data_IF_178447673918
#
_entry.id   IF_178447673918
#
_cell.length_a   1.000
_cell.length_b   1.000
_cell.length_c   1.000
_cell.angle_alpha   90.00
_cell.angle_beta   90.00
_cell.angle_gamma   90.00
#
_symmetry.space_group_name_H-M   'P 1'
#
loop_
_entity.id
_entity.type
_entity.pdbx_description
1 polymer ?
#
# COMPACT_ATOMS: atom_id res chain seq x y z
N UNK A 1 -20.17 17.49 -0.32
CA UNK A 1 -19.10 16.23 -0.23
C UNK A 1 -19.59 15.30 0.63
N UNK A 2 -19.62 15.34 2.39
CA UNK A 2 -20.40 15.14 3.50
C UNK A 2 -21.20 13.58 3.05
N UNK A 3 -22.61 14.82 2.25
CA UNK A 3 -23.70 13.85 2.11
C UNK A 3 -23.37 12.51 0.78
N UNK A 4 -22.74 12.87 -0.15
CA UNK A 4 -21.65 11.76 -0.73
C UNK A 4 -21.35 10.68 -0.72
N UNK A 5 -20.51 11.35 0.50
CA UNK A 5 -19.37 9.90 1.41
C UNK A 5 -20.38 8.97 2.33
N UNK A 6 -21.35 9.65 2.90
CA UNK A 6 -22.60 9.55 3.63
C UNK A 6 -23.49 8.18 2.58
N UNK A 7 -23.73 8.51 1.35
CA UNK A 7 -24.15 7.50 0.28
C UNK A 7 -23.52 6.23 0.46
N UNK A 8 -21.82 6.56 0.46
CA UNK A 8 -21.13 5.57 0.18
C UNK A 8 -21.03 4.59 0.96
N UNK A 9 -21.24 5.17 2.20
CA UNK A 9 -20.61 4.34 4.15
C UNK A 9 -21.47 3.11 3.81
N UNK A 10 -22.75 2.46 3.44
CA UNK A 10 -23.43 1.39 3.72
C UNK A 10 -22.50 0.13 2.72
N UNK A 11 -21.91 0.65 1.76
CA UNK A 11 -21.36 -0.37 0.95
C UNK A 11 -19.46 -0.30 1.33
N UNK A 12 -19.41 0.50 1.80
CA UNK A 12 -17.57 0.73 2.85
C UNK A 12 -17.90 -0.35 4.27
N UNK A 13 -19.01 -0.41 4.66
CA UNK A 13 -19.09 -0.65 5.82
C UNK A 13 -19.28 -2.42 5.63
N UNK A 14 -20.07 -2.30 4.36
CA UNK A 14 -20.41 -3.89 4.09
C UNK A 14 -19.35 -4.45 3.66
N UNK A 15 -18.11 -4.14 3.26
CA UNK A 15 -17.21 -4.37 2.90
C UNK A 15 -16.21 -4.61 3.77
N UNK A 16 -16.15 -3.86 5.06
CA UNK A 16 -15.45 -3.96 6.66
C UNK A 16 -16.22 -5.40 7.08
N UNK A 17 -17.38 -5.90 7.19
CA UNK A 17 -17.68 -6.59 7.75
C UNK A 17 -17.51 -7.92 7.06
N UNK A 18 -17.43 -7.66 5.73
CA UNK A 18 -16.77 -9.42 5.04
C UNK A 18 -15.43 -9.28 5.16
N UNK A 19 -14.23 -8.17 5.74
CA UNK A 19 -13.23 -8.67 5.43
C UNK A 19 -12.92 -8.83 7.01
N UNK A 20 -13.64 -8.32 8.00
CA UNK A 20 -13.02 -8.70 9.29
C UNK A 20 -13.92 -9.82 10.00
N UNK A 21 -14.95 -10.60 8.87
CA UNK A 21 -16.17 -11.68 9.83
C UNK A 21 -15.05 -13.00 10.08
N UNK A 22 -14.80 -13.23 11.02
CA UNK A 22 -14.69 -14.91 11.51
C UNK A 22 -14.96 -15.93 10.87
N UNK A 23 -16.09 -15.72 10.07
CA UNK A 23 -16.86 -16.57 9.71
C UNK A 23 -17.56 -16.63 8.38
N UNK A 24 -16.96 -15.12 7.36
CA UNK A 24 -17.77 -14.36 6.39
C UNK A 24 -16.63 -15.18 5.33
N UNK A 25 -16.35 -16.51 4.76
CA UNK A 25 -16.02 -16.38 3.16
C UNK A 25 -16.28 -15.19 2.40
N UNK A 26 -15.43 -14.41 1.34
CA UNK A 26 -15.64 -13.50 0.06
C UNK A 26 -15.29 -14.50 -0.73
N UNK A 27 -16.91 -14.75 -1.68
CA UNK A 27 -16.77 -15.04 -2.96
C UNK A 27 -16.27 -13.72 -3.62
N UNK A 28 -15.76 -14.24 -4.79
CA UNK A 28 -15.48 -13.62 -6.17
C UNK A 28 -16.44 -12.95 -6.57
N UNK A 29 -17.54 -13.20 -6.99
CA UNK A 29 -19.15 -13.09 -7.16
C UNK A 29 -19.46 -11.58 -5.77
N UNK A 30 -19.10 -11.48 -5.18
CA UNK A 30 -20.01 -10.73 -3.74
C UNK A 30 -18.50 -9.37 -4.16
N UNK A 31 -17.08 -9.65 -4.67
CA UNK A 31 -16.06 -8.73 -4.23
C UNK A 31 -16.51 -7.92 -5.79
N UNK A 32 -16.98 -8.80 -7.00
CA UNK A 32 -17.32 -8.05 -8.18
C UNK A 32 -18.39 -6.92 -7.96
N UNK A 33 -19.66 -7.28 -6.98
CA UNK A 33 -20.69 -6.44 -7.18
C UNK A 33 -20.70 -5.65 -5.94
N UNK A 34 -19.44 -5.84 -5.02
CA UNK A 34 -19.19 -4.42 -4.09
C UNK A 34 -18.41 -3.60 -5.26
N UNK A 35 -17.69 -3.98 -5.68
CA UNK A 35 -16.46 -3.76 -6.59
C UNK A 35 -17.42 -2.51 -7.25
N UNK A 36 -18.47 -2.82 -8.15
CA UNK A 36 -19.37 -2.01 -8.49
C UNK A 36 -20.07 -0.66 -7.90
N UNK A 37 -20.41 -0.98 -6.62
CA UNK A 37 -21.17 -0.46 -6.27
C UNK A 37 -19.36 1.34 -5.57
N UNK A 38 -18.75 0.29 -4.94
CA UNK A 38 -17.48 1.63 -4.61
C UNK A 38 -17.70 2.26 -6.32
N UNK A 39 -17.11 1.39 -7.39
CA UNK A 39 -17.25 2.36 -8.69
C UNK A 39 -18.16 3.45 -9.18
N UNK A 40 -19.54 2.81 -8.98
CA UNK A 40 -20.59 4.11 -8.74
C UNK A 40 -20.36 4.95 -7.92
N UNK A 41 -20.04 4.81 -6.51
CA UNK A 41 -19.85 5.69 -5.86
C UNK A 41 -18.66 6.80 -5.98
N UNK A 42 -17.78 6.33 -6.99
CA UNK A 42 -16.52 6.82 -7.57
C UNK A 42 -16.81 7.65 -8.71
N UNK A 43 -18.28 7.45 -9.39
CA UNK A 43 -18.08 8.05 -10.55
C UNK A 43 -19.58 9.17 -9.69
N UNK A 44 -19.97 8.99 -8.60
CA UNK A 44 -20.92 10.13 -8.20
C UNK A 44 -20.32 11.31 -8.07
N UNK A 45 -19.12 10.81 -7.22
CA UNK A 45 -18.38 11.96 -6.23
C UNK A 45 -17.93 12.62 -8.13
N UNK A 46 -16.68 12.21 -8.95
CA UNK A 46 -16.29 12.33 -10.11
C UNK A 46 -17.45 13.28 -10.25
N UNK A 47 -18.49 13.23 -10.82
CA UNK A 47 -19.64 14.53 -11.53
C UNK A 47 -20.19 15.45 -10.80
N UNK A 48 -20.21 14.79 -9.28
CA UNK A 48 -20.61 16.09 -8.55
C UNK A 48 -19.15 17.10 -8.48
N UNK A 49 -17.75 16.90 -8.60
CA UNK A 49 -16.44 17.65 -8.51
C UNK A 49 -16.39 18.35 -9.73
N UNK A 50 -16.62 17.84 -10.98
CA UNK A 50 -17.01 18.26 -12.07
C UNK A 50 -17.91 19.57 -12.40
N UNK A 51 -19.19 19.03 -12.13
CA UNK A 51 -20.40 20.42 -11.94
C UNK A 51 -19.96 21.46 -11.18
N UNK A 52 -19.30 20.69 -9.54
CA UNK A 52 -18.93 22.05 -8.75
C UNK A 52 -17.50 22.57 -8.82
N UNK A 53 -16.82 22.73 -10.16
CA UNK A 53 -15.12 22.49 -10.26
C UNK A 53 -14.83 23.54 -9.67
N UNK A 54 -15.47 25.14 -9.46
CA UNK A 54 -14.85 26.52 -9.34
C UNK A 54 -15.39 26.24 -7.88
N UNK A 55 -15.72 25.53 -7.19
CA UNK A 55 -15.65 25.52 -5.79
C UNK A 55 -15.01 24.10 -5.31
N UNK A 56 -14.88 23.59 -5.80
CA UNK A 56 -13.83 22.64 -5.51
C UNK A 56 -12.16 22.01 -5.50
N UNK A 57 -11.99 22.39 -4.12
CA UNK A 57 -10.36 22.21 -4.45
C UNK A 57 -9.83 20.57 -4.64
N UNK A 58 -8.38 20.89 -5.62
CA UNK A 58 -7.77 19.35 -5.96
C UNK A 58 -7.57 18.79 -4.17
N UNK A 59 -7.54 19.21 -2.95
CA UNK A 59 -7.18 18.61 -1.76
C UNK A 59 -8.95 18.08 -1.71
N UNK A 60 -9.66 18.34 -1.78
CA UNK A 60 -11.10 17.78 -1.62
C UNK A 60 -11.64 16.65 -2.67
N UNK A 61 -10.79 16.79 -3.86
CA UNK A 61 -11.06 15.61 -5.01
C UNK A 61 -10.35 14.71 -4.61
N UNK A 62 -9.04 15.11 -4.43
CA UNK A 62 -8.02 13.46 -3.68
C UNK A 62 -8.64 12.63 -2.77
N UNK A 63 -9.30 13.74 -1.41
CA UNK A 63 -9.53 13.17 -0.70
C UNK A 63 -10.53 12.21 -0.63
N UNK A 64 -11.56 12.72 -1.31
CA UNK A 64 -12.99 11.93 -1.91
C UNK A 64 -12.72 10.48 -2.46
N UNK A 65 -11.62 10.93 -3.37
CA UNK A 65 -10.89 9.52 -4.69
C UNK A 65 -10.70 8.62 -2.91
N UNK A 66 -10.25 9.14 -2.43
CA UNK A 66 -8.95 8.59 -1.53
C UNK A 66 -9.78 7.49 -0.35
N UNK A 67 -10.88 8.05 0.13
CA UNK A 67 -12.05 7.34 0.82
C UNK A 67 -12.68 6.77 0.84
N UNK A 68 -13.07 6.80 -0.80
CA UNK A 68 -14.02 5.56 -1.02
C UNK A 68 -13.11 4.46 -2.09
N UNK A 69 -12.35 5.15 -2.87
CA UNK A 69 -11.47 3.76 -3.64
C UNK A 69 -10.68 3.33 -3.06
N UNK A 70 -10.13 3.73 -2.01
CA UNK A 70 -9.32 2.81 -1.03
C UNK A 70 -9.97 1.55 -0.51
N UNK A 71 -10.65 1.20 -0.66
CA UNK A 71 -11.58 -0.07 -0.44
C UNK A 71 -11.45 -1.28 -1.42
N UNK A 72 -11.36 -0.95 -2.55
CA UNK A 72 -11.24 -1.82 -3.82
C UNK A 72 -9.50 -2.52 -3.69
N UNK A 73 -8.63 -2.39 -3.08
CA UNK A 73 -7.20 -3.07 -2.57
C UNK A 73 -7.91 -4.07 -1.39
N UNK A 74 -8.14 -4.15 -0.43
CA UNK A 74 -8.13 -5.26 0.59
C UNK A 74 -9.78 -6.11 -0.04
N UNK A 75 -10.76 -5.58 -0.39
CA UNK A 75 -11.99 -6.02 -1.04
C UNK A 75 -11.55 -7.53 -2.25
N UNK A 76 -10.27 -6.88 -3.33
CA UNK A 76 -9.73 -7.46 -4.14
C UNK A 76 -8.81 -8.77 -3.87
N UNK A 77 -7.65 -8.04 -2.55
CA UNK A 77 -6.46 -8.46 -2.40
C UNK A 77 -6.49 -9.79 -2.04
N UNK A 78 -7.48 -11.28 -1.82
CA UNK A 78 -7.54 -12.33 -2.03
C UNK A 78 -7.45 -12.86 -2.88
N UNK A 79 -7.97 -12.46 -4.11
CA UNK A 79 -8.25 -12.73 -5.46
C UNK A 79 -6.88 -12.34 -6.34
N UNK A 80 -6.75 -11.25 -5.96
CA UNK A 80 -5.32 -10.48 -7.09
C UNK A 80 -4.07 -11.04 -6.58
N UNK A 81 -4.07 -11.60 -5.07
CA UNK A 81 -2.86 -12.57 -5.15
C UNK A 81 -2.76 -13.78 -5.49
N UNK A 82 -3.70 -14.24 -6.08
CA UNK A 82 -3.83 -15.76 -6.79
C UNK A 82 -3.96 -15.31 -8.20
N UNK A 83 -4.27 -14.20 -9.09
CA UNK A 83 -4.25 -13.84 -10.68
C UNK A 83 -3.14 -14.64 -11.47
N UNK A 84 -1.64 -14.76 -10.40
CA UNK A 84 -0.97 -15.35 -11.63
C UNK A 84 -0.88 -16.79 -11.82
N UNK A 85 -1.36 -17.88 -11.13
CA UNK A 85 -1.82 -19.04 -10.81
C UNK A 85 -3.16 -19.21 -11.82
N UNK A 86 -3.82 -18.40 -11.40
CA UNK A 86 -5.70 -18.62 -12.02
C UNK A 86 -5.86 -17.37 -12.89
N UNK A 87 -6.39 -17.39 -14.17
CA UNK A 87 -6.61 -15.76 -14.77
C UNK A 87 -7.71 -15.04 -14.50
N UNK A 88 -8.75 -16.18 -13.54
CA UNK A 88 -9.90 -15.73 -13.88
C UNK A 88 -10.03 -14.96 -12.29
N UNK A 89 -8.78 -14.06 -11.99
CA UNK A 89 -8.84 -13.01 -11.31
C UNK A 89 -7.78 -11.81 -11.81
N UNK A 90 -7.56 -11.73 -12.98
CA UNK A 90 -7.06 -10.78 -13.80
C UNK A 90 -7.34 -9.25 -13.74
N UNK A 91 -8.91 -9.38 -13.22
CA UNK A 91 -9.90 -8.63 -13.19
C UNK A 91 -9.19 -7.66 -11.53
N UNK A 92 -8.87 -8.80 -10.72
CA UNK A 92 -8.70 -8.10 -9.28
C UNK A 92 -7.36 -7.42 -9.08
N UNK A 93 -6.43 -8.14 -9.69
CA UNK A 93 -5.21 -7.87 -9.99
C UNK A 93 -5.42 -6.36 -10.71
N UNK A 94 -5.86 -6.23 -11.93
CA UNK A 94 -5.81 -4.99 -12.44
C UNK A 94 -6.17 -4.10 -11.64
N UNK A 95 -7.42 -4.28 -11.26
CA UNK A 95 -8.45 -3.07 -10.15
C UNK A 95 -7.19 -3.05 -8.95
N UNK A 96 -7.09 -3.79 -8.53
CA UNK A 96 -5.64 -3.24 -7.29
C UNK A 96 -4.77 -2.63 -7.55
N UNK A 97 -4.26 -2.74 -8.92
CA UNK A 97 -3.01 -2.04 -9.26
C UNK A 97 -3.69 -0.70 -9.57
N UNK A 98 -4.72 -0.64 -10.33
CA UNK A 98 -4.89 1.04 -10.83
C UNK A 98 -5.67 1.81 -9.49
N UNK A 99 -5.78 1.21 -8.53
CA UNK A 99 -6.37 1.59 -7.65
C UNK A 99 -4.79 2.26 -6.63
N UNK A 100 -4.34 1.22 -6.52
CA UNK A 100 -3.08 1.70 -5.62
C UNK A 100 -2.11 2.47 -6.35
N UNK A 101 -1.68 2.69 -7.56
CA UNK A 101 -1.68 3.87 -8.33
C UNK A 101 -1.73 5.46 -8.68
N UNK A 102 -3.19 5.30 -8.41
CA UNK A 102 -3.75 6.22 -7.71
C UNK A 102 -3.61 6.96 -6.11
N UNK A 103 -3.61 5.75 -5.13
CA UNK A 103 -2.70 6.27 -4.19
C UNK A 103 -1.67 6.77 -4.13
N UNK A 104 -1.37 5.81 -4.41
CA UNK A 104 0.59 7.02 -4.35
C UNK A 104 0.68 8.03 -5.32
N UNK A 105 0.24 8.25 -6.73
CA UNK A 105 0.19 8.89 -7.57
C UNK A 105 -0.81 10.07 -7.21
N UNK A 106 -1.47 10.72 -6.58
CA UNK A 106 -2.79 11.84 -6.53
C UNK A 106 -2.57 12.96 -7.48
N UNK A 107 -3.26 13.77 -7.49
CA UNK A 107 -3.70 15.30 -8.46
C UNK A 107 -2.55 16.01 -7.04
N UNK A 108 -1.90 16.70 -7.86
CA UNK A 108 -0.71 17.60 -7.19
C UNK A 108 -1.37 18.83 -6.42
N UNK A 109 -1.19 18.17 -5.15
CA UNK A 109 -2.01 19.17 -3.75
C UNK A 109 -1.10 19.03 -2.32
N UNK A 110 -0.55 19.83 -2.25
CA UNK A 110 0.51 20.31 -0.79
C UNK A 110 0.07 19.91 0.42
N UNK A 111 -1.26 20.55 0.42
CA UNK A 111 -2.03 19.93 1.89
C UNK A 111 -2.50 18.41 1.85
N UNK A 112 -2.74 17.86 0.83
CA UNK A 112 -3.12 16.28 0.44
C UNK A 112 -1.32 15.60 0.89
N UNK A 113 -0.70 15.99 0.20
CA UNK A 113 0.86 15.87 0.17
C UNK A 113 1.30 15.46 1.67
N UNK A 114 0.81 16.80 2.16
CA UNK A 114 1.58 16.81 3.61
C UNK A 114 0.12 16.11 4.92
N UNK A 115 -0.36 15.80 4.17
CA UNK A 115 -2.12 14.60 4.49
C UNK A 115 -1.65 13.22 4.49
N UNK A 116 -0.69 13.27 3.38
CA UNK A 116 -0.15 11.60 2.91
C UNK A 116 1.36 10.97 3.97
N UNK A 117 1.79 12.45 4.08
CA UNK A 117 3.12 12.74 5.58
C UNK A 117 3.13 12.16 6.37
N UNK A 118 1.78 12.92 7.03
CA UNK A 118 2.41 13.24 8.51
C UNK A 118 1.07 12.80 9.51
N UNK A 119 -0.34 11.84 8.52
CA UNK A 119 -1.11 11.21 9.35
C UNK A 119 -0.69 9.42 9.52
N UNK A 120 -1.52 9.19 10.47
CA UNK A 120 -1.64 7.72 10.83
C UNK A 120 -2.95 7.21 10.17
N UNK A 121 -3.25 6.03 10.76
CA UNK A 121 -4.67 5.11 10.87
C UNK A 121 -4.71 4.87 9.43
N UNK A 122 -5.70 4.97 8.84
CA UNK A 122 -6.68 4.78 7.47
C UNK A 122 -5.73 5.31 6.33
N UNK A 123 -5.02 6.10 6.74
CA UNK A 123 -3.88 6.87 5.57
C UNK A 123 -2.67 5.72 5.28
N UNK A 124 -1.96 5.66 6.76
CA UNK A 124 -0.60 4.43 6.40
C UNK A 124 -1.69 3.11 5.79
N UNK A 125 -2.73 2.70 6.80
CA UNK A 125 -3.27 1.51 5.59
C UNK A 125 -3.37 1.50 4.64
N UNK A 126 -4.08 2.50 3.76
CA UNK A 126 -4.25 2.50 1.96
C UNK A 126 -2.49 2.73 1.73
N UNK A 127 -1.62 3.08 2.37
CA UNK A 127 -0.77 3.31 1.96
C UNK A 127 0.16 1.75 2.04
N UNK A 128 0.01 1.04 2.75
CA UNK A 128 0.87 -0.03 3.09
C UNK A 128 -0.26 -1.07 2.03
N UNK A 129 -1.42 -1.21 2.21
CA UNK A 129 -1.99 -2.01 0.69
C UNK A 129 -1.87 -1.46 -0.52
N UNK A 130 -1.53 -0.37 -1.08
CA UNK A 130 -1.15 0.26 -2.72
C UNK A 130 0.44 -0.12 -2.81
N UNK A 131 1.29 0.10 -1.80
CA UNK A 131 2.89 -0.46 -2.04
C UNK A 131 2.92 -2.00 -2.07
N UNK A 132 2.08 -2.30 -1.36
CA UNK A 132 2.62 -3.73 -1.10
C UNK A 132 1.41 -4.41 -2.35
N UNK A 133 0.82 -4.15 -3.24
CA UNK A 133 0.08 -5.01 -4.01
C UNK A 133 1.07 -4.36 -5.37
N UNK A 134 1.90 -3.35 -5.35
CA UNK A 134 2.44 -2.86 -6.54
C UNK A 134 3.47 -3.80 -6.52
N UNK A 135 4.16 -3.41 -5.24
CA UNK A 135 5.81 -4.87 -5.26
C UNK A 135 5.04 -6.25 -5.05
N UNK A 136 4.11 -6.69 -5.02
CA UNK A 136 3.94 -8.04 -5.03
C UNK A 136 3.75 -8.23 -7.36
N UNK A 137 2.95 -7.16 -7.41
CA UNK A 137 2.90 -7.60 -9.20
C UNK A 137 4.78 -7.48 -9.50
N UNK A 138 5.51 -6.33 -9.01
CA UNK A 138 6.61 -6.46 -9.42
C UNK A 138 7.64 -7.13 -9.25
N UNK A 139 7.30 -8.07 -8.32
CA UNK A 139 7.89 -9.73 -7.82
C UNK A 139 7.68 -10.47 -8.91
N UNK A 140 6.19 -10.48 -9.11
CA UNK A 140 5.47 -11.71 -9.72
C UNK A 140 5.62 -11.60 -11.53
N UNK A 141 5.88 -10.25 -12.35
CA UNK A 141 6.15 -10.04 -13.43
C UNK A 141 7.33 -10.45 -13.72
N UNK A 142 8.66 -9.96 -12.67
CA UNK A 142 9.67 -10.25 -12.90
C UNK A 142 10.29 -11.61 -13.06
N UNK A 143 9.74 -12.53 -11.98
CA UNK A 143 9.76 -14.17 -11.79
C UNK A 143 8.99 -14.29 -13.53
N UNK A 144 7.78 -14.19 -13.99
CA UNK A 144 7.34 -14.73 -14.65
C UNK A 144 7.75 -14.33 -16.07
N UNK A 145 8.47 -13.15 -16.33
CA UNK A 145 9.51 -12.80 -17.54
C UNK A 145 10.80 -13.47 -17.66
N UNK A 146 11.52 -14.08 -16.21
CA UNK A 146 12.55 -14.32 -16.30
C UNK A 146 12.19 -15.70 -16.40
N UNK A 147 11.07 -16.43 -16.34
CA UNK A 147 11.00 -17.89 -16.62
C UNK A 147 10.70 -18.01 -18.08
N UNK A 148 9.78 -17.18 -18.79
CA UNK A 148 9.11 -17.00 -19.97
C UNK A 148 10.61 -16.74 -21.30
N UNK A 149 11.63 -16.13 -20.49
CA UNK A 149 12.59 -15.63 -21.13
C UNK A 149 12.48 -14.20 -21.97
N UNK A 150 11.47 -13.30 -21.70
CA UNK A 150 11.07 -12.29 -21.76
C UNK A 150 11.38 -11.20 -20.94
N UNK A 151 12.63 -11.05 -20.04
CA UNK A 151 13.06 -10.18 -19.06
C UNK A 151 13.72 -9.17 -20.10
N UNK A 152 14.43 -9.32 -21.42
CA UNK A 152 15.17 -8.05 -21.69
C UNK A 152 14.58 -7.24 -23.28
N UNK A 153 13.30 -7.81 -23.57
CA UNK A 153 12.32 -7.75 -24.73
C UNK A 153 11.06 -6.85 -23.99
N UNK A 154 10.63 -6.86 -22.70
CA UNK A 154 9.39 -5.97 -22.07
C UNK A 154 9.85 -5.17 -20.60
N UNK A 155 10.69 -4.78 -20.93
CA UNK A 155 11.14 -3.39 -19.19
C UNK A 155 9.84 -2.48 -18.94
N UNK A 156 9.61 -2.13 -19.78
CA UNK A 156 8.88 -0.33 -19.85
C UNK A 156 7.96 -0.64 -18.49
N UNK A 157 6.99 -1.57 -18.16
CA UNK A 157 5.72 -2.02 -17.01
C UNK A 157 6.68 -2.55 -15.98
N UNK A 158 7.56 -2.90 -15.77
CA UNK A 158 8.18 -3.15 -15.05
C UNK A 158 9.08 -2.09 -14.59
N UNK A 159 9.70 -1.15 -15.26
CA UNK A 159 10.38 0.06 -14.93
C UNK A 159 9.43 1.46 -14.29
N UNK A 160 8.42 1.13 -14.81
CA UNK A 160 7.29 1.83 -14.32
C UNK A 160 6.93 1.45 -12.52
N UNK A 161 7.10 0.15 -12.52
CA UNK A 161 6.55 -0.55 -11.37
C UNK A 161 8.17 0.46 -9.74
N UNK A 162 8.74 -0.02 -10.58
CA UNK A 162 10.52 -0.14 -10.07
C UNK A 162 9.66 1.93 -9.90
N UNK A 163 9.60 2.61 -10.82
CA UNK A 163 9.76 3.94 -10.33
C UNK A 163 8.78 4.52 -9.31
N UNK A 164 7.55 3.81 -9.55
CA UNK A 164 6.30 4.18 -8.11
C UNK A 164 6.77 3.47 -7.13
N UNK A 165 8.08 2.41 -6.90
CA UNK A 165 8.10 1.66 -5.71
C UNK A 165 9.50 2.60 -5.37
N UNK A 166 10.06 3.32 -5.94
CA UNK A 166 11.02 4.46 -5.65
C UNK A 166 10.13 5.38 -4.82
N UNK A 167 9.09 6.05 -5.32
CA UNK A 167 8.25 7.05 -5.24
C UNK A 167 7.78 6.98 -3.62
N UNK A 168 7.35 5.97 -3.33
CA UNK A 168 6.68 5.25 -2.19
C UNK A 168 8.38 5.57 -0.97
N UNK A 169 9.01 4.97 -1.56
CA UNK A 169 10.43 5.23 -0.65
C UNK A 169 10.49 6.49 -0.55
N UNK A 170 10.61 7.56 -1.00
CA UNK A 170 10.87 9.00 -0.52
C UNK A 170 9.91 9.10 0.04
N UNK A 171 8.32 9.01 0.21
CA UNK A 171 7.00 9.18 0.89
C UNK A 171 7.79 8.56 2.46
N UNK A 172 7.91 7.65 2.48
CA UNK A 172 8.11 6.45 3.20
C UNK A 172 9.42 7.49 4.33
N UNK A 173 10.41 7.58 4.06
CA UNK A 173 11.52 8.52 4.46
C UNK A 173 11.06 9.80 5.04
N UNK A 174 10.01 10.51 4.21
CA UNK A 174 9.01 11.59 4.65
C UNK A 174 8.85 11.32 5.98
N UNK A 175 7.97 10.16 5.81
CA UNK A 175 7.03 10.10 6.73
C UNK A 175 8.21 10.21 8.30
N UNK A 176 9.10 9.24 8.02
CA UNK A 176 9.75 9.12 9.39
C UNK A 176 10.96 10.06 9.74
N UNK A 177 11.06 11.33 8.93
CA UNK A 177 11.61 12.59 9.00
C UNK A 177 10.43 13.11 9.84
N UNK A 178 9.13 13.32 9.65
CA UNK A 178 7.57 13.65 10.28
C UNK A 178 7.52 13.04 11.72
N UNK A 179 8.42 11.70 12.13
CA UNK A 179 7.97 11.26 13.33
C UNK A 179 7.84 9.94 13.47
N UNK A 180 7.09 9.01 12.29
CA UNK A 180 6.79 7.71 11.83
C UNK A 180 7.89 7.01 12.63
N UNK A 181 8.02 6.33 13.71
CA UNK A 181 9.03 4.93 13.88
C UNK A 181 8.57 4.07 13.16
N UNK A 182 7.98 3.70 12.48
CA UNK A 182 7.83 2.36 11.89
C UNK A 182 8.25 2.57 10.49
N UNK A 183 10.10 2.08 10.81
CA UNK A 183 10.70 1.93 9.66
C UNK A 183 10.55 0.60 8.55
N UNK A 184 9.80 -0.47 9.15
CA UNK A 184 9.51 -1.61 8.02
C UNK A 184 9.39 -1.14 6.93
N UNK A 185 8.18 -0.39 6.54
CA UNK A 185 7.72 -0.64 5.64
C UNK A 185 9.28 0.24 4.46
N UNK A 186 9.52 1.25 5.18
CA UNK A 186 10.99 1.63 3.96
C UNK A 186 12.08 0.55 3.53
N UNK A 187 12.12 -0.27 4.91
CA UNK A 187 13.24 -1.21 4.56
C UNK A 187 12.43 -2.52 3.58
N UNK A 188 11.38 -2.60 3.74
CA UNK A 188 10.85 -3.65 3.21
C UNK A 188 10.89 -2.82 1.09
N UNK A 189 10.42 -1.93 1.50
CA UNK A 189 10.57 -1.37 -0.53
C UNK A 189 12.36 -1.28 -0.90
N UNK A 190 13.04 -0.95 -0.18
CA UNK A 190 14.70 -1.19 -0.08
C UNK A 190 14.89 -2.86 -0.63
N UNK A 191 14.22 -3.48 0.46
CA UNK A 191 14.43 -4.63 -0.49
C UNK A 191 14.23 -5.85 -0.99
N UNK A 192 13.00 -5.17 -1.74
CA UNK A 192 12.13 -5.17 -3.33
C UNK A 192 12.80 -5.20 -4.03
N UNK A 193 13.14 -3.54 -3.87
CA UNK A 193 14.14 -3.46 -5.59
C UNK A 193 15.33 -4.03 -5.48
N UNK A 194 16.11 -4.21 -4.74
CA UNK A 194 17.38 -4.88 -4.39
C UNK A 194 17.09 -6.78 -5.00
N UNK A 195 15.61 -6.73 -4.89
CA UNK A 195 15.19 -8.77 -5.22
C UNK A 195 15.42 -8.27 -6.72
N UNK A 196 14.68 -7.65 -6.99
CA UNK A 196 13.57 -7.08 -8.27
C UNK A 196 15.17 -7.12 -9.17
N UNK A 197 16.10 -6.41 -9.13
CA UNK A 197 17.58 -5.89 -9.85
C UNK A 197 18.42 -6.75 -9.53
N UNK A 198 18.27 -8.16 -8.53
CA UNK A 198 19.43 -9.13 -8.45
C UNK A 198 18.75 -10.28 -9.20
N UNK A 199 17.32 -10.16 -9.43
CA UNK A 199 17.06 -10.66 -10.89
C UNK A 199 16.81 -10.55 -12.09
N UNK A 200 16.62 -9.38 -12.34
CA UNK A 200 17.05 -8.77 -13.62
C UNK A 200 18.62 -9.00 -13.59
N UNK A 201 19.52 -9.27 -13.27
CA UNK A 201 20.90 -9.56 -13.38
C UNK A 201 21.25 -11.01 -13.32
N UNK A 202 20.03 -11.95 -13.37
CA UNK A 202 21.19 -13.06 -12.70
C UNK A 202 21.48 -13.70 -11.57
N UNK A 203 21.71 -12.81 -10.65
CA UNK A 203 22.42 -12.63 -9.55
C UNK A 203 22.48 -13.33 -8.34
N UNK A 204 22.68 -14.31 -7.30
CA UNK A 204 22.54 -14.55 -5.86
C UNK A 204 21.59 -12.79 -5.47
N UNK A 205 20.37 -13.07 -5.19
CA UNK A 205 20.01 -12.36 -3.87
C UNK A 205 19.91 -11.86 -2.61
N UNK A 206 20.16 -12.94 -2.01
CA UNK A 206 20.08 -12.90 -0.27
C UNK A 206 21.27 -11.62 0.20
N UNK A 207 22.32 -11.89 -0.68
CA UNK A 207 23.17 -11.03 -0.27
C UNK A 207 22.96 -9.31 -0.22
N UNK A 208 22.55 -9.20 -1.47
CA UNK A 208 21.88 -8.01 -1.77
C UNK A 208 20.78 -7.21 -1.22
N UNK A 209 19.72 -8.43 -1.29
CA UNK A 209 18.72 -7.97 0.01
C UNK A 209 18.96 -7.55 1.20
N UNK A 210 19.78 -8.13 1.83
CA UNK A 210 20.35 -7.86 3.33
C UNK A 210 20.97 -6.92 3.29
N UNK A 211 21.99 -6.53 2.33
CA UNK A 211 22.60 -5.49 2.75
C UNK A 211 22.09 -4.10 2.30
N UNK A 212 21.01 -4.59 1.35
CA UNK A 212 19.86 -2.96 1.25
C UNK A 212 19.16 -2.87 2.58
N UNK A 213 18.11 -4.00 3.28
CA UNK A 213 17.54 -4.04 4.28
C UNK A 213 18.62 -2.96 5.37
N UNK A 214 20.03 -3.49 5.62
CA UNK A 214 21.22 -3.00 6.36
C UNK A 214 21.38 -1.47 6.15
N UNK A 215 21.46 -1.28 4.88
CA UNK A 215 21.42 0.44 4.94
C UNK A 215 20.68 1.07 4.94
N UNK A 216 19.27 0.62 4.74
CA UNK A 216 17.93 1.31 4.81
C UNK A 216 17.59 1.35 6.63
N UNK A 217 17.87 0.50 7.39
CA UNK A 217 18.26 0.48 8.79
C UNK A 217 18.96 1.66 9.36
N UNK A 218 19.71 1.46 8.90
CA UNK A 218 21.08 2.65 9.29
C UNK A 218 20.77 4.08 9.00
N UNK A 219 19.91 4.24 7.64
CA UNK A 219 19.44 5.39 6.99
C UNK A 219 18.23 5.65 8.06
N UNK A 220 17.64 5.02 8.56
CA UNK A 220 16.30 5.02 9.58
C UNK A 220 16.37 5.48 10.80
N UNK A 221 17.86 4.63 11.59
CA UNK A 221 18.57 5.44 12.97
C UNK A 221 18.97 6.80 12.95
N UNK A 222 19.81 6.37 11.90
CA UNK A 222 20.36 8.20 11.87
C UNK A 222 19.37 9.13 11.77
N UNK A 223 17.86 9.25 10.83
CA UNK A 223 16.92 10.27 11.51
C UNK A 223 16.53 10.53 12.20
N UNK A 224 15.84 9.23 13.12
CA UNK A 224 15.57 8.94 14.37
C UNK A 224 16.03 9.63 15.48
N UNK A 225 17.25 9.29 15.75
CA UNK A 225 17.97 9.58 16.62
C UNK A 225 18.25 10.78 17.47
N UNK A 226 18.01 11.94 16.26
CA UNK A 226 18.25 13.19 16.85
C UNK A 226 16.81 13.77 17.52
N UNK A 227 15.77 12.72 17.16
CA UNK A 227 14.12 12.83 17.54
C UNK A 227 14.20 12.47 19.20
N UNK A 228 14.88 11.45 20.19
CA UNK A 228 15.00 11.00 20.58
C UNK A 228 15.50 12.33 22.03
N UNK A 229 16.20 12.79 21.70
CA UNK A 229 16.75 13.69 22.49
C UNK A 229 16.11 15.25 22.68
N UNK A 230 14.86 15.30 22.16
CA UNK A 230 14.33 16.52 21.51
C UNK A 230 13.43 16.91 22.80
N UNK A 231 13.53 18.11 23.62
CA UNK A 231 12.35 18.14 24.87
C UNK A 231 10.95 17.89 24.11
N UNK A 232 9.93 17.03 24.73
CA UNK A 232 8.54 16.70 24.40
C UNK A 232 8.03 18.02 24.38
N UNK A 233 7.32 18.75 23.75
CA UNK A 233 6.41 19.82 24.40
C UNK A 233 5.27 19.12 24.21
N UNK A 234 5.12 18.01 25.06
CA UNK A 234 3.77 16.77 25.08
C UNK A 234 2.84 17.58 26.24
N UNK A 235 2.08 18.27 25.62
CA UNK A 235 0.71 17.89 26.50
C UNK A 235 0.29 16.72 26.77
N UNK A 236 0.20 16.13 28.31
CA UNK A 236 -0.13 14.98 28.43
C UNK A 236 -1.07 13.76 28.03
N UNK A 237 -0.64 12.86 27.05
CA UNK A 237 -1.42 11.51 27.08
C UNK A 237 -0.58 10.51 26.90
N UNK A 238 -0.63 9.92 28.05
CA UNK A 238 0.23 8.74 28.52
C UNK A 238 0.39 7.71 27.60
N UNK A 239 1.51 6.81 26.55
CA UNK A 239 1.28 6.01 25.51
C UNK A 239 2.23 4.72 26.15
N UNK A 240 1.57 3.63 26.76
CA UNK A 240 2.44 2.60 27.20
C UNK A 240 3.19 2.23 26.71
N UNK A 241 4.48 1.95 25.76
CA UNK A 241 5.16 1.34 25.11
C UNK A 241 5.32 -0.47 25.56
N UNK A 242 5.01 -1.23 24.95
CA UNK A 242 4.85 -3.50 25.15
C UNK A 242 5.90 -3.01 24.45
N UNK A 243 6.76 -4.55 24.78
CA UNK A 243 7.66 -4.44 23.54
C UNK A 243 6.97 -6.06 23.09
N UNK A 244 7.51 -6.20 21.45
CA UNK A 244 6.72 -6.67 20.75
C UNK A 244 8.14 -8.18 20.50
N UNK A 245 7.50 -9.28 21.09
CA UNK A 245 7.98 -10.59 20.94
C UNK A 245 7.76 -11.28 19.75
N UNK A 246 9.23 -11.62 18.78
CA UNK A 246 9.26 -12.31 17.98
C UNK A 246 9.51 -13.51 18.06
N UNK A 247 8.24 -14.31 17.76
CA UNK A 247 7.82 -15.68 17.65
C UNK A 247 7.79 -16.30 16.22
N UNK A 248 9.39 -16.82 16.73
CA UNK A 248 10.21 -17.51 15.43
C UNK A 248 9.11 -19.50 15.26
N UNK A 249 8.35 -18.80 13.48
CA UNK A 249 7.85 -20.08 13.45
C UNK A 249 8.95 -20.39 11.75
N UNK A 250 9.57 -21.24 11.85
CA UNK A 250 10.63 -21.80 10.45
C UNK A 250 9.36 -22.32 9.41
N UNK A 251 9.24 -21.17 8.75
CA UNK A 251 9.08 -21.72 6.87
C UNK A 251 10.32 -20.70 6.13
N UNK A 252 10.61 -21.35 4.66
CA UNK A 252 11.76 -20.59 3.93
C UNK A 252 11.67 -19.06 4.32
N UNK A 253 12.76 -18.49 4.10
CA UNK A 253 13.17 -17.03 4.70
C UNK A 253 12.40 -16.26 3.39
N UNK A 254 11.78 -16.44 2.52
CA UNK A 254 11.40 -15.39 0.89
C UNK A 254 9.85 -15.79 0.73
N UNK A 255 8.90 -16.49 1.35
CA UNK A 255 7.41 -16.74 1.05
C UNK A 255 7.01 -15.60 1.45
N UNK A 256 7.21 -14.11 0.81
CA UNK A 256 6.21 -13.03 1.38
C UNK A 256 4.96 -13.36 0.34
N UNK A 257 3.78 -14.30 1.69
CA UNK A 257 3.07 -14.11 1.66
C UNK A 257 2.19 -13.14 1.78
N UNK A 258 1.17 -12.49 1.70
CA UNK A 258 0.40 -11.01 2.01
C UNK A 258 0.27 -10.67 3.07
N UNK A 259 -0.22 -12.20 3.55
CA UNK A 259 -0.60 -12.07 5.11
C UNK A 259 0.87 -11.53 5.60
N UNK A 260 1.90 -12.13 5.86
CA UNK A 260 2.84 -11.80 6.58
C UNK A 260 3.02 -10.16 6.52
N UNK A 261 2.70 -9.23 5.68
CA UNK A 261 2.46 -7.72 5.69
C UNK A 261 1.23 -7.23 5.88
N UNK A 262 0.12 -7.91 6.06
CA UNK A 262 -1.22 -7.70 6.64
C UNK A 262 -1.40 -7.76 7.55
N UNK A 263 -0.93 -8.96 8.74
CA UNK A 263 -0.69 -9.20 9.95
C UNK A 263 0.00 -8.43 10.77
N UNK A 264 -1.28 -7.47 10.47
CA UNK A 264 -0.98 -6.05 11.95
C UNK A 264 -2.18 -6.47 13.13
N UNK A 265 -1.83 -8.11 14.21
CA UNK A 265 -2.03 -8.04 15.02
C UNK A 265 -1.69 -7.15 15.90
N UNK A 266 -2.31 -5.66 16.07
CA UNK A 266 -2.55 -4.64 16.78
C UNK A 266 -3.83 -3.51 16.93
N UNK A 267 -4.72 -5.00 17.29
CA UNK A 267 -5.65 -3.91 17.62
C UNK A 267 -6.17 -3.72 19.17
N UNK A 268 -5.49 -3.07 20.11
CA UNK A 268 -6.16 -2.67 21.17
C UNK A 268 -5.64 -1.19 21.27
#
# INVERSE_FOLDING_TARGET
MQLILLDSLPTRLRILQLLSGLHSELSYVDALALSTKVSDACRAYNRFLKENEHSTSLFHRNLLEYLVRRFMIPLHCPFASQAHVNPLFHYSLKVSLETSMAIISPEPDDRFSRLMSINSGLFREGLRYAFTTITFELIQQTESQRMDGTLGRSSQHRDSLKQVVREVMDLSLERIRQGETNIKGHMFLNMILALVEAKEEDVPHEFKVAQRARESLELCFDLLQPQVGAPLDLASGQMSFMPTSLDEQGGSVLDFDLDFFLSDTDFS
#
